data_IF_994673161123
#
_entry.id   IF_994673161123
#
_cell.length_a   1.000
_cell.length_b   1.000
_cell.length_c   1.000
_cell.angle_alpha   90.00
_cell.angle_beta   90.00
_cell.angle_gamma   90.00
#
_symmetry.space_group_name_H-M   'P 1'
#
loop_
_entity.id
_entity.type
_entity.pdbx_description
1 polymer ?
#
# COMPACT_ATOMS: atom_id res chain seq x y z
N UNK A 1 11.03 -8.18 -6.92
CA UNK A 1 10.92 -6.69 -7.36
C UNK A 1 11.91 -5.51 -7.54
N UNK A 2 11.59 -5.21 -8.71
CA UNK A 2 12.93 -4.31 -8.40
C UNK A 2 12.62 -3.08 -8.14
N UNK A 3 14.04 -2.39 -7.45
CA UNK A 3 14.17 -1.30 -6.51
C UNK A 3 15.09 0.15 -7.04
N UNK A 4 15.24 1.02 -7.11
CA UNK A 4 16.53 1.74 -7.44
C UNK A 4 17.71 1.03 -7.00
N UNK A 5 18.30 1.03 -8.03
CA UNK A 5 20.00 0.44 -7.73
C UNK A 5 20.16 -0.39 -6.92
N UNK A 6 18.84 -1.57 -6.49
CA UNK A 6 18.78 -2.67 -6.13
C UNK A 6 18.89 -2.37 -4.39
N UNK A 7 18.50 -1.19 -3.72
CA UNK A 7 18.15 -1.01 -2.44
C UNK A 7 17.30 -1.39 -1.89
N UNK A 8 16.55 -1.92 -2.14
CA UNK A 8 15.42 -2.82 -1.51
C UNK A 8 14.92 -1.87 0.04
N UNK A 9 14.63 -0.83 -0.18
CA UNK A 9 14.18 0.61 1.21
C UNK A 9 12.71 -0.55 1.50
N UNK A 10 11.86 -1.22 1.41
CA UNK A 10 10.64 -1.36 1.55
C UNK A 10 10.58 -2.79 2.24
N UNK A 11 9.27 -1.91 3.43
CA UNK A 11 9.34 -2.47 4.45
C UNK A 11 7.85 -3.23 4.43
N UNK A 12 7.23 -4.00 5.27
CA UNK A 12 5.58 -4.91 5.15
C UNK A 12 5.03 -4.94 6.74
N UNK A 13 4.78 -4.21 7.24
CA UNK A 13 3.81 -4.11 8.48
C UNK A 13 2.80 -4.98 8.75
N UNK A 14 2.26 -6.43 9.11
CA UNK A 14 1.34 -6.82 8.72
C UNK A 14 0.64 -6.98 10.28
N UNK A 15 -0.72 -5.84 10.35
CA UNK A 15 -1.25 -5.79 11.17
C UNK A 15 -2.25 -6.89 11.54
N UNK A 16 -2.71 -7.34 12.77
CA UNK A 16 -3.87 -8.52 13.17
C UNK A 16 -5.00 -8.24 14.02
N UNK A 17 -4.28 -7.55 14.78
CA UNK A 17 -5.44 -6.75 15.94
C UNK A 17 -6.29 -6.02 15.50
N UNK A 18 -7.43 -6.40 15.77
CA UNK A 18 -8.61 -5.96 15.31
C UNK A 18 -8.92 -4.40 15.84
N UNK A 19 -8.28 -3.87 17.11
CA UNK A 19 -8.32 -2.50 17.56
C UNK A 19 -7.75 -1.25 16.90
N UNK A 20 -6.24 -2.31 16.76
CA UNK A 20 -5.25 -1.45 15.70
C UNK A 20 -5.80 -1.28 14.28
N UNK A 21 -6.43 -2.38 14.03
CA UNK A 21 -6.87 -2.18 12.23
C UNK A 21 -7.70 -1.22 12.08
N UNK A 22 -8.57 -1.16 13.64
CA UNK A 22 -9.97 -0.08 13.26
C UNK A 22 -9.62 1.39 13.40
N UNK A 23 -8.50 1.44 14.30
CA UNK A 23 -7.68 2.63 14.37
C UNK A 23 -7.03 3.09 13.34
N UNK A 24 -6.23 2.44 12.41
CA UNK A 24 -5.42 2.75 11.19
C UNK A 24 -6.12 3.08 10.09
N UNK A 25 -7.43 2.24 9.77
CA UNK A 25 -8.33 2.70 8.73
C UNK A 25 -9.33 3.96 8.78
N UNK A 26 -9.10 4.19 10.26
CA UNK A 26 -9.94 5.41 10.83
C UNK A 26 -9.16 6.57 10.82
N UNK A 27 -7.55 6.72 11.09
CA UNK A 27 -6.70 7.42 10.69
C UNK A 27 -6.65 7.55 8.78
N UNK A 28 -6.25 6.60 7.75
CA UNK A 28 -7.03 6.54 6.74
C UNK A 28 -8.01 7.21 6.09
N UNK A 29 -8.77 7.09 6.64
CA UNK A 29 -10.34 7.92 6.55
C UNK A 29 -11.05 7.00 4.94
N UNK A 30 -10.89 6.19 4.46
CA UNK A 30 -11.32 6.23 3.38
C UNK A 30 -11.72 4.61 2.82
N UNK A 31 -11.97 4.01 4.32
CA UNK A 31 -12.64 2.56 4.29
C UNK A 31 -13.82 2.47 4.76
N UNK A 32 -14.49 4.20 5.03
CA UNK A 32 -16.03 3.93 5.29
C UNK A 32 -17.04 2.91 4.81
N UNK A 33 -17.52 2.30 5.22
CA UNK A 33 -18.68 1.34 4.79
C UNK A 33 -18.28 -0.03 4.52
N UNK A 34 -16.77 -0.69 4.30
CA UNK A 34 -16.61 -1.79 4.06
C UNK A 34 -16.58 -2.54 5.36
N UNK A 35 -16.83 -3.82 5.54
CA UNK A 35 -16.26 -4.87 6.33
C UNK A 35 -14.71 -4.89 6.92
N UNK A 36 -14.70 -5.31 8.34
CA UNK A 36 -13.63 -4.90 8.67
C UNK A 36 -12.43 -6.61 8.37
N UNK A 37 -11.23 -6.00 7.99
CA UNK A 37 -10.63 -6.97 7.17
C UNK A 37 -9.88 -8.06 8.12
N UNK A 38 -9.26 -9.38 8.30
CA UNK A 38 -9.07 -9.93 8.85
C UNK A 38 -7.09 -9.34 9.12
N UNK A 39 -6.68 -8.98 7.72
CA UNK A 39 -5.49 -8.38 7.99
C UNK A 39 -5.14 -7.25 7.93
N UNK A 40 -4.85 -6.43 7.52
CA UNK A 40 -4.01 -4.98 7.24
C UNK A 40 -3.28 -5.15 6.48
N UNK A 41 -2.36 -4.57 5.97
CA UNK A 41 -0.91 -4.59 5.54
C UNK A 41 -0.49 -3.13 5.10
N UNK A 42 0.35 -2.72 6.23
CA UNK A 42 1.02 -1.28 6.02
C UNK A 42 2.35 -1.49 4.78
N UNK A 43 2.84 -1.21 3.67
CA UNK A 43 3.60 -0.92 2.73
C UNK A 43 4.36 0.52 2.78
N UNK A 44 5.98 0.36 3.55
CA UNK A 44 6.71 1.19 3.98
C UNK A 44 7.83 1.94 3.15
N UNK A 45 8.33 2.75 2.82
CA UNK A 45 9.84 2.87 2.18
C UNK A 45 10.80 3.16 3.71
N UNK A 46 11.74 2.79 3.72
CA UNK A 46 13.25 3.11 4.61
C UNK A 46 13.87 4.52 3.90
N UNK A 47 13.20 5.87 4.03
CA UNK A 47 14.12 7.14 3.24
C UNK A 47 15.62 7.09 3.52
N UNK A 48 16.27 6.20 4.64
CA UNK A 48 17.64 6.68 4.53
C UNK A 48 18.31 5.91 3.59
N UNK A 49 17.78 5.10 2.73
CA UNK A 49 18.16 4.24 1.80
C UNK A 49 18.16 5.35 0.31
N UNK A 50 17.74 6.21 0.36
CA UNK A 50 17.99 7.65 -0.49
C UNK A 50 18.69 8.58 -0.46
N UNK A 51 19.71 8.52 -1.42
CA UNK A 51 20.64 9.33 -0.71
C UNK A 51 21.00 10.98 -0.67
N UNK A 52 20.12 11.59 -1.66
CA UNK A 52 19.62 13.31 -1.74
C UNK A 52 17.99 13.24 -2.38
N UNK A 53 17.82 15.12 -2.41
CA UNK A 53 16.30 15.33 -3.21
C UNK A 53 16.47 14.79 -4.04
N UNK A 54 17.27 14.72 -5.39
CA UNK A 54 16.98 14.74 -6.65
C UNK A 54 16.46 13.18 -6.76
N UNK A 55 16.35 12.37 -5.71
CA UNK A 55 15.66 11.39 -5.78
C UNK A 55 14.19 11.42 -5.40
N UNK A 56 13.54 12.22 -5.03
CA UNK A 56 12.46 12.58 -4.89
C UNK A 56 11.35 11.68 -4.54
N UNK A 57 10.74 10.97 -5.47
CA UNK A 57 9.47 10.11 -5.78
C UNK A 57 10.07 8.58 -5.25
N UNK A 58 11.31 8.19 -5.69
CA UNK A 58 11.99 6.93 -5.75
C UNK A 58 10.91 6.31 -4.85
N UNK A 59 10.63 6.55 -2.89
CA UNK A 59 10.56 5.82 -2.10
C UNK A 59 8.94 5.02 -2.53
N UNK A 60 8.37 6.44 -3.30
CA UNK A 60 6.98 5.62 -3.43
C UNK A 60 6.60 4.79 -4.62
N UNK A 61 8.08 5.39 -6.25
CA UNK A 61 7.83 3.90 -7.12
C UNK A 61 8.16 2.52 -6.67
N UNK A 62 9.32 2.45 -5.72
CA UNK A 62 9.61 1.30 -5.26
C UNK A 62 8.44 0.81 -4.64
N UNK A 63 8.38 1.25 -3.22
CA UNK A 63 7.01 0.96 -2.85
C UNK A 63 6.03 0.55 -3.84
N UNK A 64 5.25 1.38 -5.34
CA UNK A 64 4.84 1.19 -5.39
C UNK A 64 4.61 -0.15 -6.52
N UNK A 65 5.92 -0.32 -7.00
CA UNK A 65 6.49 -1.70 -7.66
C UNK A 65 6.09 -2.73 -7.03
N UNK A 66 6.88 -3.02 -5.57
CA UNK A 66 6.46 -4.18 -4.48
C UNK A 66 5.24 -4.01 -4.04
N UNK A 67 4.52 -3.31 -3.91
CA UNK A 67 2.64 -3.54 -3.37
C UNK A 67 1.85 -4.12 -4.63
N UNK A 68 2.56 -3.64 -5.95
CA UNK A 68 1.70 -4.80 -6.86
C UNK A 68 2.06 -5.99 -7.16
N UNK A 69 3.97 -6.33 -7.04
CA UNK A 69 4.12 -7.76 -7.37
C UNK A 69 3.31 -8.62 -6.02
N UNK A 70 3.22 -7.45 -4.46
CA UNK A 70 2.79 -8.10 -3.56
C UNK A 70 1.19 -8.75 -3.77
N UNK A 71 0.47 -8.03 -4.73
CA UNK A 71 -1.20 -7.95 -4.53
C UNK A 71 -1.23 -9.48 -6.08
N UNK A 72 -0.28 -9.49 -6.74
CA UNK A 72 0.02 -10.36 -7.80
C UNK A 72 -0.03 -11.79 -6.86
N UNK A 73 1.02 -11.54 -5.68
CA UNK A 73 1.04 -13.07 -5.08
C UNK A 73 -0.02 -13.39 -4.15
N UNK A 74 -0.68 -12.30 -3.70
CA UNK A 74 -1.79 -12.57 -2.39
C UNK A 74 -2.77 -13.78 -3.14
N UNK A 75 -3.09 -12.93 -4.46
CA UNK A 75 -4.39 -13.51 -5.32
C UNK A 75 -3.53 -14.82 -6.15
N UNK A 76 -2.38 -15.20 -6.26
CA UNK A 76 -1.73 -16.15 -6.12
C UNK A 76 -1.82 -17.51 -5.72
N UNK A 77 -2.10 -17.04 -3.96
CA UNK A 77 -2.47 -18.04 -2.64
C UNK A 77 -4.08 -17.55 -2.52
N UNK A 78 -4.76 -17.47 -3.65
CA UNK A 78 -6.40 -16.89 -3.38
C UNK A 78 -6.62 -16.38 -2.20
N UNK A 79 -5.88 -15.40 -2.09
CA UNK A 79 -6.51 -14.01 -0.94
C UNK A 79 -6.94 -13.02 -1.27
N UNK A 80 -8.44 -12.56 -1.37
CA UNK A 80 -8.33 -11.34 -1.72
C UNK A 80 -7.93 -10.06 -0.82
N UNK A 81 -7.59 -9.52 -1.84
CA UNK A 81 -6.93 -8.55 -1.50
C UNK A 81 -7.36 -6.59 -2.07
N UNK A 82 -7.59 -5.36 -1.22
CA UNK A 82 -8.33 -4.26 -1.81
C UNK A 82 -7.10 -3.31 -1.03
N UNK A 83 -6.40 -2.79 -2.32
CA UNK A 83 -5.47 -1.54 -2.21
C UNK A 83 -5.99 -0.43 -1.67
N UNK A 84 -5.29 0.57 -0.66
CA UNK A 84 -6.12 1.66 -0.37
C UNK A 84 -4.95 2.70 -0.01
N UNK A 85 -5.10 3.69 -0.53
CA UNK A 85 -3.94 4.36 -0.18
C UNK A 85 -3.21 5.22 0.84
N UNK A 86 -2.25 5.74 1.03
CA UNK A 86 -1.47 6.16 2.18
C UNK A 86 -1.66 7.79 2.16
N UNK A 87 -2.60 7.88 1.11
CA UNK A 87 -2.65 9.87 0.72
C UNK A 87 -3.35 10.42 2.08
N UNK A 88 -2.77 10.71 2.65
CA UNK A 88 -2.85 11.38 4.47
C UNK A 88 -1.97 12.78 4.75
N UNK A 89 -2.31 13.37 5.33
CA UNK A 89 -1.37 14.51 5.94
C UNK A 89 -0.25 14.30 6.40
N UNK A 90 1.19 14.98 6.91
CA UNK A 90 1.96 14.23 7.72
C UNK A 90 1.62 14.04 8.75
N UNK A 91 0.46 14.47 9.90
CA UNK A 91 0.00 14.26 11.34
C UNK A 91 -0.39 13.27 11.20
N UNK A 92 -1.52 12.66 9.95
CA UNK A 92 -1.91 11.29 10.05
C UNK A 92 -0.79 10.40 9.47
N UNK A 93 0.30 10.45 8.89
CA UNK A 93 1.71 9.29 8.96
C UNK A 93 1.86 9.30 9.92
N UNK A 94 2.69 10.59 11.08
CA UNK A 94 3.07 10.37 12.32
C UNK A 94 2.01 9.45 13.43
N UNK A 95 0.87 9.77 13.13
CA UNK A 95 0.05 9.14 13.62
C UNK A 95 -0.40 7.16 13.54
N UNK A 96 -0.06 7.16 12.44
CA UNK A 96 0.19 5.93 12.35
C UNK A 96 1.36 5.20 12.51
N UNK A 97 2.37 5.99 12.22
CA UNK A 97 3.62 5.64 13.00
C UNK A 97 3.63 5.21 14.26
N UNK A 98 2.97 6.23 14.82
CA UNK A 98 3.12 5.81 16.37
C UNK A 98 2.31 4.96 17.20
N UNK A 99 1.27 4.67 16.44
CA UNK A 99 -0.14 3.41 16.40
C UNK A 99 0.91 2.03 16.09
N UNK A 100 1.51 2.11 15.11
CA UNK A 100 2.36 0.65 14.86
C UNK A 100 3.90 0.34 15.31
N UNK A 101 4.28 1.67 16.17
CA UNK A 101 5.58 1.44 16.83
C UNK A 101 6.58 1.61 15.35
N UNK A 102 6.42 2.21 14.24
CA UNK A 102 7.28 2.11 13.31
C UNK A 102 8.10 3.50 13.36
N UNK A 103 9.42 3.60 12.66
CA UNK A 103 10.61 4.44 13.30
C UNK A 103 9.97 5.73 11.97
N UNK A 104 10.26 6.60 12.56
CA UNK A 104 10.15 7.90 11.76
C UNK A 104 10.70 8.51 10.51
N UNK A 105 11.62 7.29 10.25
CA UNK A 105 12.18 7.36 9.40
C UNK A 105 11.53 6.67 7.78
N UNK A 106 10.37 6.01 8.35
CA UNK A 106 9.73 5.06 7.41
C UNK A 106 8.65 5.87 6.96
N UNK A 107 8.60 5.41 5.69
CA UNK A 107 7.51 7.04 4.54
C UNK A 107 6.34 5.89 4.73
N UNK A 108 4.90 5.76 4.91
CA UNK A 108 3.98 5.31 4.24
C UNK A 108 3.73 5.26 2.83
N UNK A 109 3.76 4.05 2.65
CA UNK A 109 3.23 4.16 1.13
C UNK A 109 1.85 3.84 0.64
N UNK A 110 1.69 2.63 1.04
CA UNK A 110 -0.19 2.30 0.67
C UNK A 110 -0.35 1.23 2.04
N UNK A 111 -1.58 1.35 2.37
CA UNK A 111 -2.27 -0.01 2.90
C UNK A 111 -2.37 -1.10 1.66
N UNK A 112 -2.94 -2.38 2.33
CA UNK A 112 -3.53 -3.53 1.79
C UNK A 112 -4.61 -4.41 3.01
N UNK A 113 -5.60 -3.99 2.45
CA UNK A 113 -6.83 -4.99 3.14
C UNK A 113 -6.66 -6.35 2.65
N UNK A 114 -6.05 -7.19 3.49
CA UNK A 114 -6.39 -8.70 3.33
C UNK A 114 -7.32 -9.82 3.64
N UNK A 115 -8.03 -10.40 2.90
CA UNK A 115 -8.90 -11.66 3.43
C UNK A 115 -9.51 -12.81 2.76
N UNK A 116 -10.50 -13.24 2.97
CA UNK A 116 -10.81 -14.35 1.85
C UNK A 116 -11.62 -13.97 1.12
N UNK A 117 -11.41 -14.55 -0.03
CA UNK A 117 -12.78 -14.66 -1.34
C UNK A 117 -14.30 -14.66 -0.62
N UNK A 118 -15.38 -14.04 -0.92
CA UNK A 118 -16.63 -14.77 -0.47
C UNK A 118 -16.96 -15.27 -1.52
N UNK A 119 -18.18 -16.71 -1.78
CA UNK A 119 -18.55 -17.76 -2.34
C UNK A 119 -19.06 -17.04 -3.86
N UNK A 120 -19.27 -15.86 -3.64
CA UNK A 120 -19.57 -15.21 -4.54
C UNK A 120 -19.36 -13.10 -4.56
N UNK A 121 -18.83 -12.84 -5.58
CA UNK A 121 -18.53 -11.38 -5.81
C UNK A 121 -18.97 -10.93 -7.31
N UNK A 122 -20.03 -9.81 -6.75
CA UNK A 122 -19.98 -9.00 -7.81
C UNK A 122 -18.93 -8.21 -8.33
N UNK A 123 -18.67 -8.66 -9.36
CA UNK A 123 -17.14 -7.63 -9.45
C UNK A 123 -17.46 -6.66 -10.15
N UNK A 124 -17.23 -5.30 -9.83
CA UNK A 124 -17.46 -4.17 -11.02
C UNK A 124 -16.39 -4.20 -12.35
N UNK A 125 -17.36 -4.39 -13.54
CA UNK A 125 -16.39 -4.16 -14.88
C UNK A 125 -15.70 -2.91 -14.63
N UNK A 126 -14.10 -3.10 -14.41
CA UNK A 126 -13.55 -1.59 -14.88
C UNK A 126 -13.20 -1.10 -16.06
N UNK A 127 -13.94 -0.60 -16.79
CA UNK A 127 -13.54 0.70 -17.72
C UNK A 127 -12.02 0.28 -18.29
N UNK A 128 -11.36 0.09 -19.01
CA UNK A 128 -10.20 0.75 -19.30
C UNK A 128 -10.31 1.54 -20.94
N UNK A 129 -9.25 2.31 -20.51
CA UNK A 129 -9.06 3.49 -22.10
C UNK A 129 -8.85 2.77 -23.09
N UNK A 130 -8.48 3.19 -24.07
CA UNK A 130 -7.84 2.56 -25.59
C UNK A 130 -6.57 3.19 -25.06
N UNK A 131 -5.40 2.02 -25.05
CA UNK A 131 -4.47 2.10 -24.83
C UNK A 131 -3.53 3.33 -25.73
N UNK A 132 -4.30 3.49 -27.16
CA UNK A 132 -3.45 4.42 -27.88
C UNK A 132 -2.86 5.76 -27.50
N UNK A 133 -3.50 5.99 -26.87
CA UNK A 133 -3.09 7.45 -25.84
C UNK A 133 -2.10 7.48 -25.14
N UNK A 134 -2.16 6.06 -24.97
CA UNK A 134 -0.86 5.84 -23.71
C UNK A 134 0.48 5.84 -24.06
N UNK A 135 0.54 5.59 -25.33
CA UNK A 135 1.55 5.57 -26.13
C UNK A 135 1.61 6.20 -27.16
N UNK A 136 2.87 7.14 -26.49
CA UNK A 136 3.73 8.48 -27.88
C UNK A 136 4.53 7.65 -28.53
N UNK A 137 4.31 8.15 -30.67
CA UNK A 137 5.74 7.60 -30.79
C UNK A 137 6.10 9.03 -31.55
N UNK A 138 7.97 9.04 -30.71
CA UNK A 138 8.73 10.36 -31.18
C UNK A 138 9.23 10.32 -32.58
#
# INVERSE_FOLDING_TARGET
>A
TPSVCNRQATRVYQIADPEKIATALKIQGGFNGYGMPPVLLLITSDIRAFMNNGERNEPFVDGGLFSMSLLYALEAYSLATFPLNAIVNLSQDLQTLALLNIPDYELPVMYIAVGNFPESVPVCRSTRPDPKPIVNKL
#
